data_IF_306278376735
#
_entry.id   IF_306278376735
#
_cell.length_a   1.000
_cell.length_b   1.000
_cell.length_c   1.000
_cell.angle_alpha   90.00
_cell.angle_beta   90.00
_cell.angle_gamma   90.00
#
_symmetry.space_group_name_H-M   'P 1'
#
loop_
_entity.id
_entity.type
_entity.pdbx_description
1 polymer ?
#
# COMPACT_ATOMS: atom_id res chain seq x y z
N UNK A 1 -28.69 29.23 28.44
CA UNK A 1 -28.20 29.61 27.62
C UNK A 1 -28.01 28.45 27.08
N UNK A 2 -28.33 27.92 26.39
CA UNK A 2 -28.06 26.00 25.94
C UNK A 2 -26.46 26.08 25.40
N UNK A 3 -26.43 24.80 25.52
CA UNK A 3 -24.79 24.53 25.31
C UNK A 3 -24.54 23.95 23.86
N UNK A 4 -24.16 24.72 23.21
CA UNK A 4 -24.12 23.37 21.65
C UNK A 4 -23.14 22.23 22.00
N UNK A 5 -23.54 21.59 22.29
CA UNK A 5 -23.23 19.90 22.13
C UNK A 5 -22.98 19.97 20.87
N UNK A 6 -21.82 20.56 20.41
CA UNK A 6 -20.77 20.26 18.79
C UNK A 6 -20.85 18.65 18.74
N UNK A 7 -22.03 18.00 17.91
CA UNK A 7 -22.40 16.42 17.57
C UNK A 7 -21.11 16.70 16.94
N UNK A 8 -19.72 16.06 17.28
CA UNK A 8 -18.54 16.27 16.52
C UNK A 8 -18.67 15.15 15.65
N UNK A 9 -18.78 15.33 14.50
CA UNK A 9 -19.33 14.35 13.65
C UNK A 9 -18.50 13.00 13.62
N UNK A 10 -18.36 11.55 13.67
CA UNK A 10 -17.84 10.68 13.78
C UNK A 10 -16.60 10.73 12.78
N UNK A 11 -15.17 10.94 13.31
CA UNK A 11 -14.26 10.73 12.20
C UNK A 11 -14.22 9.56 10.91
N UNK A 12 -13.82 9.56 9.96
CA UNK A 12 -13.73 9.10 9.24
C UNK A 12 -12.12 8.67 8.34
N UNK A 13 -11.29 7.68 8.94
CA UNK A 13 -10.15 7.64 8.73
C UNK A 13 -9.93 6.49 7.33
N UNK A 14 -9.28 6.77 6.80
CA UNK A 14 -8.84 5.36 5.45
C UNK A 14 -7.37 5.32 5.90
N UNK A 15 -6.68 4.15 5.61
CA UNK A 15 -5.32 3.94 5.44
C UNK A 15 -5.43 3.00 4.60
N UNK A 16 -4.74 3.34 3.33
CA UNK A 16 -4.25 3.27 1.73
C UNK A 16 -2.85 2.21 1.98
N UNK A 17 -2.72 1.50 1.67
CA UNK A 17 -1.20 0.84 1.69
C UNK A 17 -1.48 -0.16 0.40
N UNK A 18 -0.37 0.12 -0.40
CA UNK A 18 -0.02 -0.84 -2.06
C UNK A 18 0.58 -1.82 -1.93
N UNK A 19 -0.25 -2.92 -2.47
CA UNK A 19 0.14 -4.30 -2.53
C UNK A 19 1.33 -4.62 -2.91
N UNK A 20 1.85 -5.16 -2.26
CA UNK A 20 3.78 -5.49 -2.26
C UNK A 20 4.47 -4.87 -3.35
N UNK A 21 4.51 -3.67 -2.64
CA UNK A 21 4.86 -2.55 -3.79
C UNK A 21 5.93 -2.13 -4.24
N UNK A 22 7.36 -2.83 -3.93
CA UNK A 22 8.34 -2.85 -4.73
C UNK A 22 8.54 -3.90 -5.83
N UNK A 23 7.99 -4.94 -5.60
CA UNK A 23 7.72 -5.92 -6.22
C UNK A 23 7.03 -5.74 -6.66
N UNK A 24 5.59 -5.11 -6.73
CA UNK A 24 4.52 -5.06 -8.02
C UNK A 24 5.34 -3.69 -9.07
N UNK A 25 5.95 -2.93 -8.68
CA UNK A 25 6.34 -1.84 -9.55
C UNK A 25 7.74 -3.00 -10.14
N UNK A 26 8.86 -3.71 -9.99
CA UNK A 26 9.57 -4.47 -10.39
C UNK A 26 8.52 -5.55 -11.64
N UNK A 27 7.36 -5.98 -11.40
CA UNK A 27 6.50 -6.88 -12.41
C UNK A 27 5.82 -6.25 -13.00
N UNK A 28 5.62 -5.04 -12.53
CA UNK A 28 5.11 -3.86 -14.12
C UNK A 28 5.94 -3.36 -14.75
N UNK A 29 7.17 -3.22 -14.27
CA UNK A 29 7.89 -2.67 -15.47
C UNK A 29 9.21 -3.68 -16.28
N UNK A 30 8.97 -4.17 -16.01
CA UNK A 30 9.38 -5.94 -16.55
C UNK A 30 8.67 -7.02 -16.95
N UNK A 31 7.90 -7.02 -17.80
CA UNK A 31 7.53 -8.10 -18.36
C UNK A 31 7.27 -9.47 -17.55
N UNK A 32 9.09 -9.74 -17.97
CA UNK A 32 9.05 -11.16 -17.79
C UNK A 32 9.13 -11.46 -16.26
N UNK A 33 8.92 -10.61 -15.22
CA UNK A 33 8.81 -11.09 -14.29
C UNK A 33 7.41 -11.58 -13.32
N UNK A 34 6.39 -11.29 -14.10
CA UNK A 34 5.09 -11.81 -14.15
C UNK A 34 4.34 -13.01 -13.64
N UNK A 35 4.10 -13.08 -12.62
CA UNK A 35 3.69 -14.38 -12.44
C UNK A 35 4.72 -15.16 -11.34
N UNK A 36 5.97 -14.87 -11.83
CA UNK A 36 7.09 -15.48 -10.81
C UNK A 36 7.44 -15.07 -9.57
N UNK A 37 7.93 -15.44 -8.46
CA UNK A 37 8.05 -15.20 -7.15
C UNK A 37 9.52 -14.93 -7.23
N UNK A 38 9.25 -13.28 -7.01
CA UNK A 38 9.93 -12.04 -7.32
C UNK A 38 10.67 -11.95 -5.78
N UNK A 39 11.63 -11.26 -5.52
CA UNK A 39 11.88 -10.62 -3.99
C UNK A 39 12.56 -9.36 -4.43
N UNK A 40 12.63 -8.09 -3.82
CA UNK A 40 13.08 -6.92 -4.00
C UNK A 40 14.20 -6.74 -2.83
N UNK A 41 15.54 -6.89 -3.21
CA UNK A 41 16.45 -7.13 -1.71
C UNK A 41 18.32 -7.69 -2.54
N UNK A 42 18.64 -7.80 -1.57
CA UNK A 42 20.03 -8.43 -2.17
C UNK A 42 20.45 -10.19 -2.15
N UNK A 43 20.84 -10.59 -2.75
CA UNK A 43 20.90 -12.31 -2.72
C UNK A 43 21.56 -12.61 -1.34
N UNK A 44 23.09 -11.57 -1.15
CA UNK A 44 23.64 -12.19 -0.68
C UNK A 44 24.06 -12.98 1.06
N UNK A 45 24.99 -13.56 1.21
CA UNK A 45 24.94 -14.09 2.21
C UNK A 45 24.04 -13.14 3.66
N UNK A 46 24.89 -11.70 3.69
CA UNK A 46 23.55 -11.03 4.99
C UNK A 46 22.83 -10.28 4.34
N UNK A 47 22.51 -9.95 2.95
CA UNK A 47 20.93 -9.77 2.59
C UNK A 47 19.68 -9.78 3.69
N UNK A 48 18.65 -8.86 2.93
CA UNK A 48 17.73 -8.94 3.08
C UNK A 48 16.27 -9.01 2.44
N UNK A 49 15.18 -9.61 2.46
CA UNK A 49 14.31 -9.15 1.42
C UNK A 49 13.31 -7.97 1.69
N UNK A 50 13.65 -6.52 0.87
CA UNK A 50 12.63 -5.50 1.13
C UNK A 50 11.58 -5.60 1.02
N UNK A 51 10.94 -6.71 -0.18
CA UNK A 51 9.92 -6.75 -0.06
C UNK A 51 9.39 -8.02 -1.41
N UNK A 52 8.39 -8.63 -1.08
CA UNK A 52 8.65 -10.22 -1.61
C UNK A 52 6.98 -9.84 -2.38
N UNK A 53 7.00 -10.58 -3.62
CA UNK A 53 5.65 -10.34 -4.78
C UNK A 53 4.77 -11.40 -4.18
N UNK A 54 3.62 -11.68 -4.38
CA UNK A 54 2.58 -12.50 -4.39
C UNK A 54 2.67 -13.92 -4.41
N UNK A 55 3.44 -13.84 -5.32
CA UNK A 55 4.19 -15.60 -6.05
C UNK A 55 4.90 -15.88 -4.80
N UNK A 56 5.64 -15.17 -4.37
CA UNK A 56 7.05 -15.78 -3.70
C UNK A 56 6.61 -15.60 -2.05
N UNK A 57 5.05 -15.12 -1.67
CA UNK A 57 4.54 -14.81 -0.35
C UNK A 57 3.90 -16.33 -0.15
N UNK A 58 2.98 -16.99 -1.32
CA UNK A 58 3.01 -18.70 -1.10
C UNK A 58 3.97 -19.21 -0.45
N UNK A 59 4.98 -19.43 -1.02
CA UNK A 59 6.46 -20.03 -0.28
C UNK A 59 6.49 -19.71 1.07
N UNK A 60 6.11 -18.65 1.65
CA UNK A 60 5.94 -17.98 3.26
C UNK A 60 7.15 -16.87 2.95
N UNK A 61 7.82 -16.48 1.68
CA UNK A 61 8.48 -15.29 2.28
C UNK A 61 7.93 -14.04 2.28
N UNK A 62 8.52 -13.31 3.03
CA UNK A 62 7.95 -11.91 3.54
C UNK A 62 9.29 -11.24 3.75
N UNK A 63 9.05 -9.83 3.81
CA UNK A 63 9.64 -8.54 4.02
C UNK A 63 10.29 -8.66 5.32
N UNK A 64 11.75 -8.27 5.24
CA UNK A 64 12.46 -8.33 6.33
C UNK A 64 12.80 -9.87 6.97
N UNK A 65 12.71 -10.75 5.83
CA UNK A 65 13.31 -12.06 5.83
C UNK A 65 14.63 -12.10 5.22
N UNK A 66 15.83 -13.11 6.34
CA UNK A 66 16.96 -13.07 5.49
C UNK A 66 16.80 -13.88 4.25
N UNK A 67 17.90 -13.05 3.04
CA UNK A 67 17.85 -13.44 1.56
C UNK A 67 18.58 -14.97 1.58
N UNK A 68 19.32 -16.06 2.62
CA UNK A 68 19.43 -17.37 2.85
C UNK A 68 18.05 -17.87 2.84
N UNK A 69 17.77 -17.17 3.70
CA UNK A 69 16.10 -18.15 4.12
C UNK A 69 14.82 -18.02 2.75
N UNK A 70 15.16 -17.01 2.66
CA UNK A 70 14.22 -16.89 1.24
C UNK A 70 14.34 -17.64 0.42
N UNK A 71 15.67 -18.18 -0.33
CA UNK A 71 16.41 -18.85 -1.47
C UNK A 71 15.83 -20.03 -0.99
N UNK A 72 16.14 -20.72 0.18
CA UNK A 72 15.59 -22.06 0.57
C UNK A 72 13.90 -22.30 0.78
N UNK A 73 13.01 -21.28 1.37
CA UNK A 73 11.91 -21.18 1.04
C UNK A 73 11.54 -21.46 -0.31
N UNK A 74 12.40 -21.13 -1.05
CA UNK A 74 11.75 -20.64 -2.40
C UNK A 74 12.96 -21.20 -3.42
N UNK A 75 13.36 -22.05 -4.41
CA UNK A 75 14.37 -21.83 -4.66
C UNK A 75 14.89 -21.18 -5.97
N UNK A 76 13.50 -21.06 -6.52
CA UNK A 76 13.13 -20.16 -7.74
C UNK A 76 13.07 -19.04 -7.42
N UNK A 77 13.58 -18.26 -6.18
CA UNK A 77 13.24 -17.15 -6.22
C UNK A 77 13.93 -15.89 -6.76
N UNK A 78 13.49 -15.31 -7.59
CA UNK A 78 14.11 -13.97 -8.13
C UNK A 78 14.48 -13.12 -7.54
N UNK A 79 15.66 -13.01 -7.52
CA UNK A 79 16.25 -11.34 -6.62
C UNK A 79 16.14 -10.26 -7.81
N UNK A 80 15.59 -9.06 -7.41
CA UNK A 80 15.49 -7.71 -8.04
C UNK A 80 16.24 -6.70 -7.02
N UNK A 81 17.21 -5.91 -7.54
CA UNK A 81 17.79 -4.50 -6.64
C UNK A 81 16.96 -3.48 -6.69
N UNK A 82 16.93 -3.24 -5.50
CA UNK A 82 15.79 -2.11 -5.28
C UNK A 82 16.06 -0.98 -6.49
N UNK A 83 15.60 -0.33 -7.08
CA UNK A 83 15.17 1.16 -8.07
C UNK A 83 14.44 1.95 -6.81
N UNK A 84 14.87 2.65 -5.99
CA UNK A 84 14.46 3.47 -4.72
C UNK A 84 14.02 4.42 -5.50
N UNK A 85 15.01 5.36 -6.12
CA UNK A 85 14.40 6.37 -6.95
C UNK A 85 12.86 6.13 -7.68
N UNK A 86 13.02 4.91 -8.49
CA UNK A 86 11.43 4.81 -8.99
C UNK A 86 10.16 4.48 -8.01
N UNK A 87 10.57 4.01 -6.92
CA UNK A 87 9.74 3.75 -6.20
C UNK A 87 9.20 5.20 -5.13
N UNK A 88 9.99 6.20 -5.47
CA UNK A 88 9.81 6.95 -4.81
C UNK A 88 9.32 8.20 -5.71
N UNK A 89 9.58 8.38 -6.77
CA UNK A 89 8.21 8.40 -7.98
C UNK A 89 7.10 8.35 -8.20
N UNK A 90 6.74 6.98 -7.96
CA UNK A 90 5.33 6.34 -7.67
C UNK A 90 5.06 6.49 -6.89
N UNK A 91 5.55 6.59 -5.85
CA UNK A 91 5.04 7.52 -3.89
C UNK A 91 4.23 8.63 -4.27
N UNK A 92 5.14 9.63 -5.11
CA UNK A 92 4.58 11.14 -5.28
C UNK A 92 3.45 10.79 -6.08
N UNK A 93 3.11 10.10 -6.95
CA UNK A 93 1.98 10.21 -7.76
C UNK A 93 0.85 9.59 -6.88
N UNK A 94 1.07 9.22 -6.27
CA UNK A 94 -0.14 8.22 -5.42
C UNK A 94 -0.59 9.30 -4.32
N UNK A 95 0.39 9.82 -3.87
CA UNK A 95 0.13 10.89 -3.02
C UNK A 95 -0.16 12.20 -3.77
N UNK A 96 0.50 12.36 -4.89
CA UNK A 96 -0.76 13.48 -5.71
C UNK A 96 -2.37 13.00 -5.42
N UNK A 97 -2.61 11.54 -5.81
CA UNK A 97 -4.26 11.36 -5.84
C UNK A 97 -5.07 11.52 -4.35
N UNK A 98 -4.08 11.15 -3.72
CA UNK A 98 -4.50 11.61 -1.95
C UNK A 98 -5.22 12.88 -2.13
N UNK A 99 -4.44 14.16 -2.35
CA UNK A 99 -4.08 15.50 -2.26
C UNK A 99 -5.77 16.08 -2.81
N UNK A 100 -5.90 15.04 -3.85
CA UNK A 100 -7.18 15.51 -4.73
C UNK A 100 -8.79 15.43 -3.55
N UNK A 101 -8.82 14.17 -2.61
CA UNK A 101 -9.54 14.17 -1.62
C UNK A 101 -9.58 14.71 -0.04
N UNK A 102 -8.31 14.85 0.21
CA UNK A 102 -8.09 15.53 1.50
C UNK A 102 -6.83 16.17 2.04
N UNK A 103 -6.86 17.73 2.40
CA UNK A 103 -5.49 18.11 2.87
C UNK A 103 -4.68 17.23 3.97
N UNK A 104 -5.36 16.82 4.78
CA UNK A 104 -4.91 15.72 6.26
C UNK A 104 -4.80 14.20 5.88
N UNK A 105 -3.56 14.13 5.59
CA UNK A 105 -2.72 13.53 4.64
C UNK A 105 -1.39 12.33 5.80
N UNK A 106 -1.20 11.62 6.46
CA UNK A 106 -0.13 11.17 6.80
C UNK A 106 0.35 10.12 6.51
N UNK A 107 1.51 10.49 5.48
CA UNK A 107 2.50 9.10 5.10
C UNK A 107 3.03 8.64 5.97
N UNK A 108 3.35 7.48 6.28
CA UNK A 108 3.83 6.67 7.19
C UNK A 108 5.13 5.54 7.00
N UNK A 109 4.99 5.53 4.75
CA UNK A 109 6.53 4.69 4.30
C UNK A 109 6.39 5.70 2.75
N UNK A 110 6.80 4.60 2.05
CA UNK A 110 7.04 4.95 0.50
C UNK A 110 4.98 4.57 -0.35
N UNK A 111 4.97 3.37 0.89
CA UNK A 111 3.44 2.85 0.12
C UNK A 111 2.03 3.13 1.09
N UNK A 112 2.32 3.65 2.13
CA UNK A 112 1.22 3.69 3.21
C UNK A 112 0.87 4.87 3.68
N UNK A 113 -0.29 5.59 3.47
CA UNK A 113 -0.70 6.67 4.21
C UNK A 113 -2.12 6.38 5.13
N UNK A 114 -2.33 7.32 6.20
CA UNK A 114 -3.68 7.58 6.01
C UNK A 114 -4.08 8.73 5.63
N UNK A 115 -5.55 8.93 5.41
CA UNK A 115 -5.69 10.40 4.73
C UNK A 115 -6.77 9.90 5.83
N UNK A 116 -7.49 11.71 6.67
CA UNK A 116 -8.82 12.24 7.22
C UNK A 116 -9.62 12.40 6.27
N UNK A 117 -10.65 11.71 5.87
CA UNK A 117 -11.84 12.11 5.04
C UNK A 117 -13.00 12.61 5.56
N UNK A 118 -12.86 12.74 7.06
CA UNK A 118 -14.54 13.07 7.56
C UNK A 118 -14.98 14.77 7.16
N UNK A 119 -14.14 15.14 6.65
CA UNK A 119 -14.72 16.54 5.75
C UNK A 119 -13.83 16.09 4.42
N UNK A 120 -14.05 15.93 3.05
CA UNK A 120 -12.89 15.82 1.93
C UNK A 120 -13.65 17.01 1.27
N UNK A 121 -12.16 17.06 0.32
CA UNK A 121 -12.79 18.39 -0.95
C UNK A 121 -13.61 18.07 -2.18
N UNK A 122 -14.10 16.44 -2.17
CA UNK A 122 -15.15 16.49 -3.15
C UNK A 122 -16.15 16.32 -2.72
N UNK A 123 -16.82 16.50 -1.22
CA UNK A 123 -17.85 16.22 -0.75
C UNK A 123 -18.36 15.34 -0.52
N UNK A 124 -18.24 13.98 -0.97
CA UNK A 124 -18.41 12.45 -0.49
C UNK A 124 -18.73 12.41 1.06
N UNK A 125 -20.06 12.02 0.77
CA UNK A 125 -20.01 11.33 2.38
C UNK A 125 -19.63 10.38 2.96
N UNK A 126 -19.48 9.01 1.76
CA UNK A 126 -19.24 7.63 2.51
C UNK A 126 -17.67 7.51 2.01
N UNK A 127 -17.02 7.35 3.15
CA UNK A 127 -15.78 6.50 3.35
C UNK A 127 -15.09 5.77 2.58
N UNK A 128 -16.33 4.52 2.34
CA UNK A 128 -15.77 3.17 1.65
C UNK A 128 -15.82 3.46 0.11
N UNK A 129 -16.77 4.31 -0.40
CA UNK A 129 -17.04 5.39 -1.81
C UNK A 129 -15.06 6.11 -2.15
N UNK A 130 -14.78 6.74 -1.66
CA UNK A 130 -13.88 7.34 -1.12
C UNK A 130 -12.66 6.21 -1.40
N UNK A 131 -12.69 5.45 -0.90
CA UNK A 131 -11.62 4.44 -0.94
C UNK A 131 -11.70 3.63 -2.16
N UNK A 132 -12.57 3.42 -2.65
CA UNK A 132 -12.99 2.70 -3.98
C UNK A 132 -12.58 3.67 -4.98
N UNK A 133 -12.63 4.77 -4.68
CA UNK A 133 -12.12 5.47 -5.77
C UNK A 133 -10.63 6.00 -5.91
N UNK A 134 -10.26 6.02 -4.87
CA UNK A 134 -8.42 6.38 -4.65
C UNK A 134 -7.94 5.09 -4.90
N UNK A 135 -8.72 3.69 -4.74
CA UNK A 135 -7.89 2.80 -5.61
C UNK A 135 -8.02 2.08 -6.84
N UNK A 136 -9.06 2.84 -7.19
CA UNK A 136 -9.04 3.18 -8.94
C UNK A 136 -8.62 3.60 -9.56
N UNK A 137 -8.56 5.07 -9.21
CA UNK A 137 -7.52 6.19 -9.40
C UNK A 137 -5.95 5.74 -9.45
N UNK A 138 -5.40 4.76 -8.15
CA UNK A 138 -4.09 4.63 -8.15
C UNK A 138 -3.68 3.12 -9.45
N UNK A 139 -5.37 2.50 -9.45
CA UNK A 139 -4.91 1.15 -10.90
C UNK A 139 -4.83 1.88 -12.31
N UNK A 140 -5.50 3.09 -12.40
CA UNK A 140 -5.73 3.77 -13.63
C UNK A 140 -4.51 4.35 -13.87
N UNK A 141 -3.62 5.17 -12.64
CA UNK A 141 -2.75 6.12 -12.92
C UNK A 141 -0.86 5.48 -13.21
N UNK A 142 -1.08 4.23 -12.63
CA UNK A 142 0.31 3.58 -12.14
C UNK A 142 0.23 2.32 -12.09
N UNK A 143 -1.20 1.16 -12.80
CA UNK A 143 -1.23 0.38 -12.71
C UNK A 143 -1.47 -0.48 -11.44
N UNK A 144 -0.43 -0.32 -10.70
CA UNK A 144 -0.60 -0.91 -9.70
C UNK A 144 -1.88 -0.89 -8.53
N UNK A 145 -2.12 -1.80 -7.94
CA UNK A 145 -3.20 -2.30 -6.67
C UNK A 145 -2.60 -1.65 -5.61
N UNK A 146 -3.88 -1.37 -4.75
CA UNK A 146 -3.63 -1.13 -3.14
C UNK A 146 -4.98 -1.56 -2.64
N UNK A 147 -4.17 -1.53 -1.03
CA UNK A 147 -5.78 -2.06 -0.38
C UNK A 147 -6.13 -1.08 0.59
N UNK A 148 -7.31 -0.97 1.17
CA UNK A 148 -7.50 0.07 1.82
C UNK A 148 -8.07 -0.15 3.27
N UNK A 149 -8.38 0.29 3.95
CA UNK A 149 -8.84 -0.24 5.82
C UNK A 149 -9.42 1.33 5.62
N UNK A 150 -11.19 1.35 6.14
CA UNK A 150 -11.53 2.29 6.94
C UNK A 150 -12.61 2.53 8.12
N UNK A 151 -11.95 3.39 9.20
CA UNK A 151 -12.45 3.12 10.01
C UNK A 151 -12.69 4.88 10.97
N UNK A 152 -13.15 4.89 12.31
CA UNK A 152 -13.12 5.88 13.15
C UNK A 152 -12.10 5.97 13.68
N UNK A 153 -10.77 5.49 13.36
CA UNK A 153 -9.39 6.05 14.29
C UNK A 153 -8.65 4.52 12.82
N UNK A 154 -6.91 5.40 13.16
CA UNK A 154 -6.23 5.22 12.51
C UNK A 154 -5.46 3.64 12.76
N UNK A 155 -5.51 3.38 14.01
CA UNK A 155 -4.97 1.98 14.44
C UNK A 155 -6.32 0.90 13.49
N UNK A 156 -7.57 1.17 13.68
CA UNK A 156 -8.56 0.08 13.51
C UNK A 156 -8.54 0.15 11.59
N UNK A 157 -8.40 1.23 11.52
CA UNK A 157 -8.43 1.87 9.73
C UNK A 157 -6.91 0.50 9.37
N UNK A 158 -5.69 0.92 9.98
CA UNK A 158 -4.63 0.31 9.67
C UNK A 158 -4.71 -1.72 9.56
N UNK A 159 -5.38 -1.70 10.76
CA UNK A 159 -5.73 -3.24 10.59
C UNK A 159 -6.87 -4.11 9.71
N UNK A 160 -7.64 -3.48 9.32
CA UNK A 160 -8.75 -3.47 8.39
C UNK A 160 -8.09 -3.83 6.82
N UNK A 161 -7.10 -2.52 6.78
CA UNK A 161 -6.34 -3.03 5.31
C UNK A 161 -5.63 -3.78 5.25
N UNK A 162 -5.55 -4.80 6.21
CA UNK A 162 -4.43 -5.64 5.96
C UNK A 162 -5.43 -6.96 5.80
N UNK A 163 -6.84 -7.09 6.35
CA UNK A 163 -7.87 -8.11 6.12
C UNK A 163 -8.65 -8.60 5.15
N UNK A 164 -8.49 -7.62 3.82
CA UNK A 164 -8.94 -7.84 2.71
C UNK A 164 -7.66 -7.96 1.37
N UNK A 165 -6.42 -7.47 1.85
CA UNK A 165 -4.85 -7.91 0.69
C UNK A 165 -5.15 -8.81 -0.21
N UNK A 166 -4.29 -8.71 -1.54
CA UNK A 166 -4.71 -7.54 -2.26
C UNK A 166 -5.74 -7.22 -2.59
N UNK A 167 -6.00 -5.98 -3.38
CA UNK A 167 -6.97 -5.02 -4.26
C UNK A 167 -8.26 -5.39 -3.52
N UNK A 168 -7.95 -4.98 -2.23
CA UNK A 168 -9.27 -5.42 -1.40
C UNK A 168 -9.41 -4.05 -0.48
N UNK A 169 -10.67 -4.18 0.10
CA UNK A 169 -11.08 -2.96 1.01
C UNK A 169 -11.62 -3.73 2.29
#
# INVERSE_FOLDING_TARGET
MTGEESSRRPRKIVHVDMDAFYASVEQRDNPELRGLPVAVGSPAARGVVAAASYEARRFGVHSAMPSVTAQRKCPDLIFVKPRFDVYKAVSLQIRAIFAEYTPIIEPLSLDEAYLDVTENLKGMEIATEIAAEIRTRIKATTGLTASAGISYNKFLAKMASDQNKPDGQ
#
